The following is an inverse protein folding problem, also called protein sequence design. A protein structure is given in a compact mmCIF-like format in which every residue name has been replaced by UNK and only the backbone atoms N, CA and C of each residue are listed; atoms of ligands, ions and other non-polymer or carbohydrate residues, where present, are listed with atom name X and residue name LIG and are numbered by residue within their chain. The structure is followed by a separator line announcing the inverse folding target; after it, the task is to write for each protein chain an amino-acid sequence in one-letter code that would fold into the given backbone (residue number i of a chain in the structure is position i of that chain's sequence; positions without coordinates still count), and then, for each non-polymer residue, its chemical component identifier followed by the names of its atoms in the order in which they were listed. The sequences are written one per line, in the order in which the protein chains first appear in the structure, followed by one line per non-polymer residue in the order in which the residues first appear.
data_IF_612868231793
#
_entry.id   IF_612868231793
#
_cell.length_a   1.000
_cell.length_b   1.000
_cell.length_c   1.000
_cell.angle_alpha   90.00
_cell.angle_beta   90.00
_cell.angle_gamma   90.00
#
_symmetry.space_group_name_H-M   'P 1'
#
loop_
_entity.id
_entity.type
_entity.pdbx_description
1 polymer ?
#
# COMPACT_ATOMS: atom_id res chain seq x y z
N UNK A 1 -15.67 -16.28 -6.52
CA UNK A 1 -14.59 -16.23 -6.70
C UNK A 1 -13.55 -15.55 -5.45
N UNK A 2 -12.59 -15.93 -4.57
CA UNK A 2 -11.68 -15.55 -3.70
C UNK A 2 -10.85 -14.01 -4.24
N UNK A 3 -11.32 -12.60 -4.14
CA UNK A 3 -9.98 -11.76 -4.73
C UNK A 3 -8.87 -12.03 -3.95
N UNK A 4 -7.62 -12.45 -5.54
CA UNK A 4 -6.69 -12.29 -4.47
C UNK A 4 -5.75 -11.17 -4.23
N UNK A 5 -5.11 -11.37 -3.23
CA UNK A 5 -4.64 -10.08 -2.68
C UNK A 5 -3.18 -9.81 -3.59
N UNK A 6 -3.21 -8.40 -3.84
CA UNK A 6 -1.58 -7.93 -4.83
C UNK A 6 -0.50 -8.99 -4.37
N UNK A 7 0.20 -9.10 -4.83
CA UNK A 7 1.41 -9.44 -4.74
C UNK A 7 2.58 -8.88 -3.98
N UNK A 8 2.95 -9.13 -2.92
CA UNK A 8 3.57 -7.88 -1.69
C UNK A 8 4.78 -7.32 -2.45
N UNK A 9 5.25 -7.90 -3.47
CA UNK A 9 6.57 -7.52 -4.36
C UNK A 9 6.05 -6.53 -5.36
N UNK A 10 5.01 -6.34 -5.35
CA UNK A 10 4.35 -5.15 -6.98
C UNK A 10 4.55 -3.66 -5.86
N UNK A 11 4.84 -2.85 -6.82
CA UNK A 11 4.95 -1.46 -6.59
C UNK A 11 3.92 -0.63 -6.14
N UNK A 12 3.81 0.50 -5.86
CA UNK A 12 2.61 1.43 -4.81
C UNK A 12 1.83 2.13 -6.93
N UNK A 13 3.16 2.37 -7.55
CA UNK A 13 2.80 3.49 -8.68
C UNK A 13 2.23 2.49 -10.04
N UNK A 14 3.01 1.22 -9.81
CA UNK A 14 2.59 -0.44 -10.44
C UNK A 14 0.76 -0.10 -9.98
N UNK A 15 0.91 -0.55 -9.10
CA UNK A 15 -0.46 -0.77 -8.45
C UNK A 15 -1.92 0.08 -9.03
N UNK A 16 -1.27 1.61 -8.59
CA UNK A 16 -2.19 2.38 -8.71
C UNK A 16 -2.72 2.44 -10.66
N UNK A 17 -1.57 2.33 -11.42
CA UNK A 17 -2.10 2.15 -12.86
C UNK A 17 -2.48 1.11 -13.42
N UNK A 18 -2.50 0.08 -12.37
CA UNK A 18 -3.00 -1.44 -13.14
C UNK A 18 -4.65 -0.95 -12.61
N UNK A 19 -4.59 -0.56 -11.55
CA UNK A 19 -5.92 -0.54 -11.15
C UNK A 19 -6.78 0.77 -11.18
N UNK A 20 -6.48 1.85 -12.20
CA UNK A 20 -7.00 2.62 -12.57
C UNK A 20 -7.05 4.05 -11.99
N UNK A 21 -6.33 4.06 -10.42
CA UNK A 21 -6.08 4.77 -8.97
C UNK A 21 -5.38 5.82 -9.59
N UNK A 22 -5.84 7.27 -9.28
CA UNK A 22 -5.04 8.44 -9.34
C UNK A 22 -3.57 8.58 -8.66
N UNK A 23 -2.32 9.06 -9.34
CA UNK A 23 -1.07 8.72 -8.19
C UNK A 23 -1.12 9.59 -7.17
N UNK A 24 -0.29 8.49 -6.05
CA UNK A 24 -0.97 9.52 -4.69
C UNK A 24 -2.18 8.60 -3.97
N UNK A 25 -2.88 7.79 -4.63
CA UNK A 25 -4.21 7.21 -4.03
C UNK A 25 -4.07 6.27 -2.63
N UNK A 26 -2.55 5.90 -2.65
CA UNK A 26 -2.69 4.98 -1.32
C UNK A 26 -1.67 6.10 -0.24
N UNK A 27 -1.60 6.17 0.50
CA UNK A 27 -1.25 6.77 1.58
C UNK A 27 -0.17 5.66 2.87
N UNK A 28 0.50 6.25 3.28
CA UNK A 28 1.10 5.60 4.39
C UNK A 28 0.46 6.24 5.90
N UNK A 29 0.53 5.23 7.03
CA UNK A 29 -0.36 5.11 8.28
C UNK A 29 -0.49 6.42 8.62
N UNK A 30 0.78 7.82 8.24
CA UNK A 30 0.93 8.95 8.96
C UNK A 30 0.08 9.80 8.27
N UNK A 31 -0.54 8.81 7.24
CA UNK A 31 -1.55 10.48 6.42
C UNK A 31 -0.76 10.98 5.07
N UNK A 32 0.41 10.31 4.54
CA UNK A 32 1.12 10.97 3.68
C UNK A 32 1.44 10.20 2.56
N UNK A 33 1.80 10.56 1.38
CA UNK A 33 1.32 9.82 -0.03
C UNK A 33 2.83 8.97 0.12
N UNK A 34 1.88 7.14 0.07
CA UNK A 34 2.92 6.23 -0.27
C UNK A 34 3.94 6.86 -1.51
N UNK A 35 5.26 6.49 -1.24
CA UNK A 35 6.11 6.60 -2.19
C UNK A 35 5.63 5.39 -3.69
N UNK A 36 5.59 5.97 -4.78
CA UNK A 36 5.49 5.23 -5.66
C UNK A 36 6.62 3.61 -5.76
N UNK A 37 7.58 3.91 -5.73
CA UNK A 37 8.58 2.31 -5.99
C UNK A 37 8.33 2.00 -4.67
N UNK A 38 7.48 2.13 -3.25
CA UNK A 38 7.45 1.33 -1.86
C UNK A 38 6.90 0.08 -2.45
N UNK A 39 7.04 -1.01 -2.04
CA UNK A 39 6.49 -2.30 -2.18
C UNK A 39 5.25 -2.44 -0.95
N UNK A 40 4.19 -3.14 -1.81
CA UNK A 40 2.72 -3.40 -1.12
C UNK A 40 3.02 -4.05 0.43
N UNK A 41 4.07 -4.94 0.20
CA UNK A 41 4.10 -5.67 1.40
C UNK A 41 4.85 -5.20 2.66
N UNK A 42 5.37 -3.61 2.47
CA UNK A 42 5.91 -3.39 3.41
C UNK A 42 5.02 -2.41 3.80
N UNK A 43 4.22 -1.81 2.70
CA UNK A 43 3.25 -0.83 3.03
C UNK A 43 2.27 -1.68 4.16
N UNK A 44 1.91 -2.83 4.16
CA UNK A 44 1.00 -3.55 4.73
C UNK A 44 1.18 -3.87 5.79
N UNK A 45 3.17 -4.25 5.93
CA UNK A 45 3.90 -3.76 7.75
C UNK A 45 3.46 -2.89 8.15
N UNK A 46 3.86 -2.06 7.74
CA UNK A 46 3.98 -0.56 8.29
C UNK A 46 2.37 0.03 8.65
N UNK A 47 1.36 -0.68 8.46
CA UNK A 47 -0.02 -0.26 8.75
C UNK A 47 0.08 -1.41 9.89
N UNK A 48 -0.13 -2.86 9.64
CA UNK A 48 0.05 -3.64 10.97
C UNK A 48 1.03 -3.00 12.00
N UNK A 49 2.02 -2.40 12.15
CA UNK A 49 2.66 -1.97 13.35
C UNK A 49 2.56 -0.58 13.54
N UNK A 50 1.69 0.40 12.87
CA UNK A 50 1.18 1.25 13.40
C UNK A 50 -0.35 0.99 14.39
N UNK A 51 -1.12 0.26 13.71
CA UNK A 51 -2.34 -0.46 14.77
C UNK A 51 -1.26 -1.15 15.46
N UNK A 52 -0.60 -1.90 15.66
CA UNK A 52 -0.18 -2.35 16.83
C UNK A 52 0.22 -1.51 17.97
N UNK A 53 0.58 -0.23 17.78
CA UNK A 53 1.76 0.82 18.55
C UNK A 53 0.43 1.92 18.89
N UNK A 54 -1.34 1.79 18.23
CA UNK A 54 -2.54 2.43 18.91
C UNK A 54 -3.06 1.74 19.82
N UNK A 55 -2.46 0.27 20.24
CA UNK A 55 -3.46 0.02 21.11
C UNK A 55 -3.23 0.09 22.73
#
# INVERSE_FOLDING_TARGET
MATRKTRSDCTVGAFEKKHGLPSGAIRNPNGKDARADKKIGNLRKDFANAKKNKK
#
